data_IF_063930795347
#
_entry.id   IF_063930795347
#
_cell.length_a   1.000
_cell.length_b   1.000
_cell.length_c   1.000
_cell.angle_alpha   90.00
_cell.angle_beta   90.00
_cell.angle_gamma   90.00
#
_symmetry.space_group_name_H-M   'P 1'
#
loop_
_entity.id
_entity.type
_entity.pdbx_description
1 polymer ?
#
# COMPACT_ATOMS: atom_id res chain seq x y z
N UNK A 1 -20.05 -11.57 17.34
CA UNK A 1 -18.84 -10.75 17.99
C UNK A 1 -19.23 -9.26 18.22
N UNK A 2 -18.74 -8.43 19.36
CA UNK A 2 -19.39 -7.15 19.40
C UNK A 2 -17.81 -6.46 20.00
N UNK A 3 -17.70 -4.90 19.13
CA UNK A 3 -16.49 -4.44 18.92
C UNK A 3 -17.21 -2.99 19.92
N UNK A 4 -16.51 -2.62 21.06
CA UNK A 4 -16.41 -1.63 21.40
C UNK A 4 -15.76 -0.67 21.00
N UNK A 5 -16.75 0.90 20.09
CA UNK A 5 -15.78 1.96 19.69
C UNK A 5 -14.84 2.32 19.78
N UNK A 6 -14.41 2.95 21.62
CA UNK A 6 -13.85 3.53 22.27
C UNK A 6 -12.39 2.58 22.24
N UNK A 7 -12.40 1.35 22.07
CA UNK A 7 -11.04 0.38 21.89
C UNK A 7 -11.10 -0.17 21.07
N UNK A 8 -11.34 -0.14 19.75
CA UNK A 8 -11.44 -0.25 18.22
C UNK A 8 -10.70 0.51 17.28
N UNK A 9 -10.20 0.30 16.40
CA UNK A 9 -9.75 0.98 15.18
C UNK A 9 -9.43 0.32 14.17
N UNK A 10 -9.94 0.90 12.54
CA UNK A 10 -9.82 0.55 11.49
C UNK A 10 -8.28 1.38 11.22
N UNK A 11 -7.66 0.55 10.70
CA UNK A 11 -6.52 0.39 10.75
C UNK A 11 -6.30 0.28 8.78
N UNK A 12 -6.14 1.14 8.05
CA UNK A 12 -5.91 0.83 6.71
C UNK A 12 -4.25 1.09 5.95
N UNK A 13 -3.85 -0.09 5.60
CA UNK A 13 -2.55 -0.32 5.33
C UNK A 13 -2.23 0.28 3.82
N UNK A 14 -1.41 0.93 3.41
CA UNK A 14 -1.28 0.86 1.84
C UNK A 14 -2.14 1.49 1.30
N UNK A 15 -2.60 2.43 1.19
CA UNK A 15 -4.27 2.63 0.61
C UNK A 15 -3.81 3.73 -0.37
N UNK A 16 -2.67 4.04 -0.82
CA UNK A 16 -1.87 4.90 -1.76
C UNK A 16 -2.28 4.42 -3.17
N UNK A 17 -2.36 5.42 -3.72
CA UNK A 17 -2.32 5.38 -5.55
C UNK A 17 -1.45 4.85 -6.13
N UNK A 18 -0.21 4.32 -5.72
CA UNK A 18 0.88 3.59 -6.42
C UNK A 18 -0.28 2.06 -6.36
N UNK A 19 -0.58 1.91 -5.67
CA UNK A 19 -1.79 0.33 -5.52
C UNK A 19 -3.27 0.58 -5.99
N UNK A 20 -3.73 1.68 -5.83
CA UNK A 20 -5.44 1.82 -5.68
C UNK A 20 -5.55 2.85 -6.99
N UNK A 21 -5.24 3.24 -8.33
CA UNK A 21 -5.37 4.01 -9.13
C UNK A 21 -4.74 3.69 -10.26
N UNK A 22 -5.29 3.52 -11.35
CA UNK A 22 -4.69 3.41 -12.85
C UNK A 22 -3.29 4.15 -12.94
N UNK A 23 -2.26 4.03 -13.51
CA UNK A 23 -1.00 4.31 -13.72
C UNK A 23 -0.20 4.38 -12.40
N UNK A 24 -0.31 3.85 -11.36
CA UNK A 24 -0.04 3.47 -9.89
C UNK A 24 1.05 2.19 -10.31
N UNK A 25 2.25 2.62 -9.47
CA UNK A 25 3.70 1.30 -10.22
C UNK A 25 3.14 0.22 -10.14
N UNK A 26 2.37 -0.41 -8.84
CA UNK A 26 2.39 -1.70 -8.65
C UNK A 26 0.51 -1.60 -8.70
N UNK A 27 -0.18 -0.98 -9.34
CA UNK A 27 -1.27 -0.91 -9.41
C UNK A 27 -1.98 -2.08 -10.54
N UNK A 28 -1.02 -2.40 -11.56
CA UNK A 28 -1.45 -3.83 -12.28
C UNK A 28 -0.88 -5.04 -11.87
N UNK A 29 0.03 -5.00 -10.66
CA UNK A 29 0.16 -6.43 -10.11
C UNK A 29 -1.33 -6.73 -8.90
N UNK A 30 -2.06 -5.93 -8.58
CA UNK A 30 -2.95 -5.87 -7.45
C UNK A 30 -4.33 -5.80 -8.33
N UNK A 31 -4.25 -5.34 -9.21
CA UNK A 31 -6.03 -5.05 -10.25
C UNK A 31 -6.98 -5.64 -9.81
N UNK A 32 -6.85 -7.05 -10.65
CA UNK A 32 -7.40 -7.87 -10.87
C UNK A 32 -8.01 -8.92 -9.45
N UNK A 33 -7.46 -9.03 -8.39
CA UNK A 33 -7.70 -9.51 -6.89
C UNK A 33 -8.66 -8.02 -6.46
N UNK A 34 -8.00 -6.78 -6.39
CA UNK A 34 -8.71 -5.95 -5.86
C UNK A 34 -10.53 -5.58 -6.44
N UNK A 35 -10.29 -5.65 -7.58
CA UNK A 35 -11.54 -5.96 -8.40
C UNK A 35 -12.45 -7.48 -8.14
N UNK A 36 -11.75 -8.42 -8.12
CA UNK A 36 -12.38 -9.83 -7.51
C UNK A 36 -13.49 -9.71 -6.05
N UNK A 37 -12.44 -9.21 -5.50
CA UNK A 37 -12.89 -8.71 -3.75
C UNK A 37 -13.39 -7.71 -3.90
N UNK A 38 -14.16 -6.91 -4.80
CA UNK A 38 -14.52 -4.81 -4.25
C UNK A 38 -13.63 -4.16 -3.16
N UNK A 39 -12.43 -4.54 -3.49
CA UNK A 39 -11.74 -4.08 -1.69
C UNK A 39 -11.71 -2.65 -1.57
N UNK A 40 -12.39 -1.78 -2.92
CA UNK A 40 -12.36 -0.43 -2.52
C UNK A 40 -13.64 -0.17 -1.83
N UNK A 41 -14.61 -1.08 -2.38
CA UNK A 41 -16.28 -0.44 -2.17
C UNK A 41 -16.25 -0.84 -1.16
N UNK A 42 -15.84 -2.23 -0.09
CA UNK A 42 -16.30 -2.70 1.40
C UNK A 42 -15.48 -1.98 2.02
N UNK A 43 -14.07 -1.14 1.74
CA UNK A 43 -13.46 -0.75 3.10
C UNK A 43 -13.63 0.84 2.71
N UNK A 44 -14.76 1.35 2.12
CA UNK A 44 -15.33 2.24 2.14
C UNK A 44 -16.84 2.60 3.10
N UNK A 45 -17.25 1.30 2.83
CA UNK A 45 -18.05 0.87 3.32
C UNK A 45 -17.89 0.91 5.07
N UNK A 46 -17.15 -0.27 5.45
CA UNK A 46 -15.91 -0.46 6.70
C UNK A 46 -15.43 0.87 7.47
N UNK A 47 -15.16 1.92 6.73
CA UNK A 47 -14.60 3.45 6.82
C UNK A 47 -16.35 4.01 7.38
N UNK A 48 -16.99 4.24 6.87
CA UNK A 48 -18.53 4.72 6.83
C UNK A 48 -19.00 4.42 8.23
N UNK A 49 -19.26 2.74 8.17
CA UNK A 49 -19.70 2.53 9.38
C UNK A 49 -18.40 2.93 11.02
N UNK A 50 -17.10 2.60 10.79
CA UNK A 50 -16.49 2.90 11.72
C UNK A 50 -16.06 4.11 12.78
N UNK A 51 -16.84 5.51 11.21
CA UNK A 51 -16.46 6.75 11.62
C UNK A 51 -18.07 7.34 12.44
N UNK A 52 -19.05 6.41 11.78
CA UNK A 52 -20.44 6.83 12.79
C UNK A 52 -20.81 5.92 13.77
N UNK A 53 -20.23 4.92 14.16
CA UNK A 53 -19.99 4.07 15.47
C UNK A 53 -18.79 5.06 16.55
N UNK A 54 -17.77 6.11 15.76
CA UNK A 54 -17.19 6.65 16.05
C UNK A 54 -15.58 5.63 17.00
N UNK A 55 -15.54 4.78 16.21
CA UNK A 55 -13.79 4.03 15.97
C UNK A 55 -12.82 4.35 15.69
N UNK A 56 -11.98 4.66 15.78
CA UNK A 56 -10.59 5.47 15.74
C UNK A 56 -10.57 4.90 14.30
N UNK A 57 -10.11 5.96 13.14
CA UNK A 57 -9.48 5.44 11.81
C UNK A 57 -8.19 6.06 11.69
N UNK A 58 -7.29 4.74 11.32
CA UNK A 58 -5.44 5.16 11.42
C UNK A 58 -5.28 4.73 10.09
N UNK A 59 -5.08 5.90 9.10
CA UNK A 59 -3.58 5.50 7.99
C UNK A 59 -2.66 5.34 7.94
N UNK A 60 -1.80 3.67 7.91
CA UNK A 60 -0.83 3.65 7.29
C UNK A 60 0.25 3.73 6.18
N UNK A 61 -0.07 4.94 5.67
CA UNK A 61 1.01 4.63 4.59
C UNK A 61 2.44 4.30 4.56
N UNK A 62 2.65 3.52 3.59
CA UNK A 62 4.20 3.32 3.32
C UNK A 62 4.92 4.74 2.13
N UNK A 63 6.31 5.16 3.02
CA UNK A 63 6.72 6.19 2.17
C UNK A 63 8.19 6.04 2.45
N UNK A 64 9.31 6.09 1.40
CA UNK A 64 10.56 6.06 1.62
C UNK A 64 10.95 7.78 1.20
N UNK A 65 12.09 7.83 1.97
CA UNK A 65 13.42 9.42 2.10
C UNK A 65 13.61 9.17 0.61
N UNK A 66 13.74 10.21 -0.30
CA UNK A 66 14.17 10.20 -1.27
C UNK A 66 15.66 9.63 -1.69
N UNK A 67 15.80 8.68 -2.16
CA UNK A 67 17.77 8.06 -2.45
C UNK A 67 17.20 6.41 -1.52
N UNK A 68 16.19 6.52 -0.88
CA UNK A 68 16.32 5.13 -0.14
C UNK A 68 17.42 4.81 0.94
N UNK A 69 17.75 5.77 1.48
CA UNK A 69 18.72 5.82 2.38
C UNK A 69 18.33 5.15 3.86
N UNK A 70 17.38 4.89 4.20
CA UNK A 70 16.45 4.35 5.23
C UNK A 70 16.75 2.74 5.03
N UNK A 71 17.05 2.38 3.98
CA UNK A 71 17.19 0.91 3.78
C UNK A 71 18.51 0.27 3.40
N UNK A 72 18.61 -0.89 3.74
CA UNK A 72 20.05 -0.89 3.19
C UNK A 72 20.41 -1.78 1.68
N UNK A 73 21.32 -1.01 1.24
CA UNK A 73 21.89 -1.70 0.01
C UNK A 73 21.38 -3.32 -0.46
N UNK A 74 21.73 -3.77 0.21
CA UNK A 74 21.24 -5.05 -0.05
C UNK A 74 20.29 -5.91 0.75
N UNK A 75 18.88 -5.57 0.06
CA UNK A 75 17.66 -6.29 0.81
C UNK A 75 17.63 -7.85 0.44
N UNK A 76 17.03 -8.32 1.68
CA UNK A 76 16.83 -9.49 1.14
C UNK A 76 15.48 -9.49 0.00
N UNK A 77 15.35 -10.84 -0.33
CA UNK A 77 14.98 -10.63 -1.82
C UNK A 77 13.15 -10.48 -2.08
N UNK A 78 12.33 -10.19 -1.77
CA UNK A 78 11.32 -9.32 -1.95
C UNK A 78 10.62 -8.53 -0.92
N UNK A 79 11.87 -8.11 0.14
CA UNK A 79 12.10 -7.21 1.39
C UNK A 79 12.21 -5.60 0.80
N UNK A 80 12.93 -5.37 -0.56
CA UNK A 80 12.08 -4.23 -1.24
C UNK A 80 11.77 -4.48 -1.55
N UNK A 81 10.07 -3.54 -1.90
CA UNK A 81 9.92 -2.99 -2.98
C UNK A 81 11.12 -1.87 -3.77
N UNK A 82 11.78 -3.54 -4.50
CA UNK A 82 12.89 -2.91 -5.09
C UNK A 82 13.46 -1.73 -5.16
N UNK A 83 13.80 -0.84 -4.40
CA UNK A 83 14.05 0.40 -4.87
C UNK A 83 13.15 1.43 -5.93
N UNK A 84 11.86 0.93 -5.65
CA UNK A 84 11.15 0.10 -6.75
C UNK A 84 10.82 0.74 -7.84
N UNK A 85 11.75 1.83 -8.31
CA UNK A 85 12.07 2.24 -9.59
C UNK A 85 13.29 2.92 -9.54
N UNK A 86 14.46 2.20 -9.15
CA UNK A 86 15.52 3.06 -8.95
C UNK A 86 15.72 2.69 -10.44
N UNK A 87 16.37 3.90 -10.69
CA UNK A 87 17.00 3.80 -12.07
C UNK A 87 16.13 3.05 -13.28
N UNK A 88 16.30 3.72 -14.29
CA UNK A 88 16.45 2.93 -16.07
C UNK A 88 15.56 1.86 -16.49
N UNK A 89 14.80 2.40 -16.89
CA UNK A 89 15.55 2.19 -18.62
C UNK A 89 15.75 3.38 -19.25
N UNK A 90 16.85 3.58 -19.57
CA UNK A 90 17.66 2.78 -21.01
C UNK A 90 18.72 2.70 -20.20
N UNK A 91 19.32 1.37 -21.44
CA UNK A 91 20.40 0.95 -21.46
C UNK A 91 21.02 -0.68 -20.19
N UNK A 92 19.97 -1.64 -19.72
CA UNK A 92 20.52 -2.33 -19.52
C UNK A 92 21.59 -3.11 -20.28
N UNK A 93 22.65 -2.65 -20.29
CA UNK A 93 23.81 -3.77 -20.49
C UNK A 93 24.61 -4.48 -19.35
N UNK A 94 24.35 -6.01 -19.23
CA UNK A 94 25.27 -6.44 -18.11
C UNK A 94 26.55 -6.57 -18.35
N UNK A 95 27.16 -5.93 -17.25
CA UNK A 95 28.60 -6.04 -17.38
C UNK A 95 28.75 -7.67 -16.34
N UNK A 96 29.79 -7.63 -16.69
CA UNK A 96 30.40 -9.06 -16.45
C UNK A 96 30.33 -9.79 -15.20
#
# INVERSE_FOLDING_TARGET
>A
MTFDPKTTAVVLIEYQNDFTTDGGVLHGAVSEVMAKTDLLTHTRDVLTAARTAGAAVMHAPITFAEGYGEITNHPYRGQVWSGRLRQHQPGLHPAQ
#
